data_IF_834051848259
#
_entry.id   IF_834051848259
#
_cell.length_a   1.000
_cell.length_b   1.000
_cell.length_c   1.000
_cell.angle_alpha   90.00
_cell.angle_beta   90.00
_cell.angle_gamma   90.00
#
_symmetry.space_group_name_H-M   'P 1'
#
loop_
_entity.id
_entity.type
_entity.pdbx_description
1 polymer ?
#
# COMPACT_ATOMS: atom_id res chain seq x y z
N UNK A 1 -14.38 -6.84 -6.05
CA UNK A 1 -13.13 -6.12 -6.85
C UNK A 1 -12.09 -7.35 -7.07
N UNK A 2 -12.21 -7.29 -8.57
CA UNK A 2 -11.54 -8.60 -9.21
C UNK A 2 -9.95 -8.32 -8.97
N UNK A 3 -9.98 -8.04 -7.76
CA UNK A 3 -8.02 -7.86 -7.79
C UNK A 3 -6.83 -8.94 -7.54
N UNK A 4 -6.56 -9.66 -8.77
CA UNK A 4 -5.47 -10.21 -8.05
C UNK A 4 -4.23 -9.71 -8.26
N UNK A 5 -3.81 -10.14 -7.23
CA UNK A 5 -2.21 -9.69 -6.52
C UNK A 5 -1.38 -9.48 -7.55
N UNK A 6 -0.99 -10.72 -8.35
CA UNK A 6 -0.07 -11.00 -9.80
C UNK A 6 -0.01 -9.72 -10.72
N UNK A 7 -1.21 -10.03 -11.18
CA UNK A 7 -1.26 -8.83 -12.20
C UNK A 7 -0.87 -7.41 -11.52
N UNK A 8 -1.23 -6.67 -10.42
CA UNK A 8 -0.92 -5.25 -9.85
C UNK A 8 0.37 -5.69 -9.75
N UNK A 9 1.05 -6.99 -9.14
CA UNK A 9 2.40 -6.82 -9.05
C UNK A 9 3.53 -6.58 -10.22
N UNK A 10 2.67 -7.58 -10.78
CA UNK A 10 3.93 -6.99 -12.63
C UNK A 10 3.37 -5.17 -12.49
N UNK A 11 2.51 -5.18 -12.90
CA UNK A 11 2.18 -4.03 -13.62
C UNK A 11 3.05 -3.12 -12.80
N UNK A 12 3.27 -3.10 -10.99
CA UNK A 12 3.93 -1.81 -10.09
C UNK A 12 5.18 -1.88 -10.02
N UNK A 13 5.41 -3.26 -10.72
CA UNK A 13 7.50 -3.74 -10.87
C UNK A 13 8.07 -3.10 -11.88
N UNK A 14 6.85 -2.75 -12.89
CA UNK A 14 7.52 -1.80 -14.24
C UNK A 14 7.33 -0.79 -14.15
N UNK A 15 6.30 0.09 -13.69
CA UNK A 15 5.94 1.12 -13.27
C UNK A 15 7.16 1.70 -12.41
N UNK A 16 7.95 1.08 -11.46
CA UNK A 16 8.63 1.28 -10.26
C UNK A 16 9.87 1.25 -11.21
N UNK A 17 10.14 0.52 -12.10
CA UNK A 17 11.58 0.02 -12.58
C UNK A 17 11.99 1.82 -13.81
N UNK A 18 10.65 1.91 -14.13
CA UNK A 18 10.68 3.04 -14.60
C UNK A 18 11.28 4.71 -14.21
N UNK A 19 9.96 5.16 -13.50
CA UNK A 19 9.94 5.97 -12.80
C UNK A 19 11.21 5.98 -11.44
N UNK A 20 11.62 5.07 -10.85
CA UNK A 20 12.34 4.54 -10.20
C UNK A 20 11.81 5.70 -8.42
N UNK A 21 10.98 5.54 -8.27
CA UNK A 21 10.40 6.54 -7.14
C UNK A 21 11.14 5.81 -5.78
N UNK A 22 11.25 6.96 -5.07
CA UNK A 22 12.16 6.73 -3.68
C UNK A 22 11.10 6.23 -2.84
N UNK A 23 9.61 6.02 -2.59
CA UNK A 23 8.73 5.57 -1.93
C UNK A 23 7.85 5.26 -2.65
N UNK A 24 6.98 4.09 -2.11
CA UNK A 24 5.66 3.15 -2.46
C UNK A 24 5.09 3.35 -1.61
N UNK A 25 4.01 3.48 -1.45
CA UNK A 25 2.83 4.03 -0.11
C UNK A 25 1.38 3.33 -0.99
N UNK A 26 1.03 2.58 0.08
CA UNK A 26 -0.56 2.41 -0.10
C UNK A 26 -1.59 2.21 1.33
N UNK A 27 -2.99 2.47 1.18
CA UNK A 27 -3.51 2.77 2.52
C UNK A 27 -3.49 0.76 2.36
N UNK A 28 -3.83 0.82 4.34
CA UNK A 28 -3.27 -0.49 5.08
C UNK A 28 -4.52 -1.40 4.61
N UNK A 29 -5.24 -0.81 3.28
CA UNK A 29 -6.46 -2.43 2.90
C UNK A 29 -6.13 -3.95 2.95
N UNK A 30 -7.04 -4.82 2.96
CA UNK A 30 -6.33 -6.17 3.19
C UNK A 30 -5.51 -6.85 1.54
N UNK A 31 -5.85 -6.09 0.56
CA UNK A 31 -5.32 -5.97 -0.43
C UNK A 31 -3.78 -5.95 -0.52
N UNK A 32 -3.64 -4.51 0.08
CA UNK A 32 -2.16 -4.15 0.07
C UNK A 32 -1.52 -4.40 0.98
N UNK A 33 -1.93 -5.39 2.10
CA UNK A 33 -0.63 -5.98 3.05
C UNK A 33 -0.49 -6.99 2.11
N UNK A 34 -1.66 -7.95 1.28
CA UNK A 34 -1.07 -8.58 0.29
C UNK A 34 -0.11 -8.53 -0.63
N UNK A 35 -0.19 -7.25 -1.10
CA UNK A 35 0.22 -6.97 -2.11
C UNK A 35 1.84 -6.27 -2.28
N UNK A 36 2.01 -5.37 -1.36
CA UNK A 36 3.34 -4.66 -0.83
C UNK A 36 4.18 -5.48 -0.34
N UNK A 37 4.34 -6.49 0.35
CA UNK A 37 5.56 -7.07 0.81
C UNK A 37 6.31 -8.07 -0.49
N UNK A 38 4.94 -8.32 -1.27
CA UNK A 38 5.27 -9.02 -2.74
C UNK A 38 6.11 -8.08 -3.57
N UNK A 39 5.60 -6.75 -3.61
CA UNK A 39 6.58 -5.88 -4.62
C UNK A 39 7.89 -5.65 -3.69
N UNK A 40 7.43 -5.57 -2.79
CA UNK A 40 9.16 -5.11 -1.78
C UNK A 40 10.09 -6.56 -2.07
N UNK A 41 9.56 -6.95 -1.89
CA UNK A 41 10.48 -8.30 -1.97
C UNK A 41 11.16 -8.33 -4.10
N UNK A 42 10.80 -8.12 -4.79
CA UNK A 42 11.17 -8.26 -6.12
C UNK A 42 12.71 -6.79 -6.42
N UNK A 43 12.07 -5.97 -5.09
CA UNK A 43 12.91 -4.80 -5.11
C UNK A 43 14.52 -4.80 -4.08
N UNK A 44 14.13 -5.57 -3.49
CA UNK A 44 15.06 -6.45 -2.65
C UNK A 44 14.88 -5.36 -1.32
N UNK A 45 13.70 -5.27 -1.35
CA UNK A 45 13.56 -3.80 0.36
C UNK A 45 12.68 -4.10 1.07
N UNK A 46 13.03 -3.55 2.53
CA UNK A 46 12.12 -3.93 3.34
C UNK A 46 10.05 -3.10 3.22
N UNK A 47 9.45 -3.77 3.77
CA UNK A 47 8.16 -3.28 3.85
C UNK A 47 7.22 -2.88 5.37
N UNK A 48 7.14 -1.96 5.68
CA UNK A 48 6.35 -1.26 6.59
C UNK A 48 4.93 -1.29 6.49
N UNK A 49 4.17 -2.00 7.33
CA UNK A 49 2.83 -2.56 7.37
C UNK A 49 2.18 -1.67 9.03
N UNK A 50 1.31 -1.53 8.20
CA UNK A 50 -0.05 -0.57 9.41
C UNK A 50 0.65 0.73 9.52
N UNK A 51 1.53 1.53 9.10
CA UNK A 51 2.37 2.26 9.62
C UNK A 51 1.13 3.95 10.16
N UNK A 52 1.36 4.23 11.47
CA UNK A 52 0.74 5.39 12.01
C UNK A 52 1.41 6.67 11.70
N UNK A 53 2.32 6.47 11.73
CA UNK A 53 3.34 8.02 11.73
C UNK A 53 4.31 7.98 10.66
N UNK A 54 5.09 8.96 9.57
CA UNK A 54 5.97 8.65 9.18
C UNK A 54 7.04 10.34 9.62
N UNK A 55 8.03 10.29 9.69
CA UNK A 55 8.90 11.44 9.93
C UNK A 55 10.30 10.97 9.36
N UNK A 56 10.35 12.63 8.70
CA UNK A 56 11.95 12.77 8.06
C UNK A 56 13.00 13.26 9.17
N UNK A 57 13.58 12.35 9.01
CA UNK A 57 14.73 12.60 10.15
C UNK A 57 16.57 12.70 9.53
N UNK A 58 16.90 13.92 8.45
CA UNK A 58 17.24 13.99 7.63
C UNK A 58 17.05 13.15 6.09
N UNK A 59 17.99 12.07 5.55
CA UNK A 59 17.41 11.63 4.69
C UNK A 59 17.13 10.65 4.77
N UNK A 60 16.33 10.11 6.27
CA UNK A 60 15.84 9.00 6.40
C UNK A 60 14.33 9.24 6.63
N UNK A 61 13.26 7.81 6.47
CA UNK A 61 12.27 7.56 6.81
C UNK A 61 12.23 7.43 7.86
N UNK A 62 11.65 7.78 9.30
CA UNK A 62 11.17 6.88 10.46
C UNK A 62 9.85 6.65 10.44
N UNK A 63 9.02 5.20 10.40
CA UNK A 63 7.96 4.93 10.36
C UNK A 63 8.04 4.14 11.63
N UNK A 64 6.63 5.01 12.32
CA UNK A 64 6.12 4.32 13.16
C UNK A 64 5.19 3.07 13.01
N UNK A 65 5.16 1.97 13.62
CA UNK A 65 4.27 1.08 13.27
C UNK A 65 3.62 0.36 14.76
N UNK A 66 2.50 -0.66 14.61
CA UNK A 66 2.31 -1.14 16.03
C UNK A 66 2.46 -2.19 15.64
N UNK A 67 3.16 -2.60 16.94
CA UNK A 67 3.74 -4.48 16.94
C UNK A 67 2.93 -4.98 18.40
N UNK A 68 2.73 -6.45 18.48
CA UNK A 68 1.64 -6.70 19.64
C UNK A 68 0.65 -6.31 19.76
N UNK A 69 -0.13 -6.33 18.36
CA UNK A 69 -1.49 -6.35 18.51
C UNK A 69 -1.69 -4.38 19.12
N UNK A 70 -0.78 -3.49 18.90
CA UNK A 70 -0.81 -2.54 18.84
C UNK A 70 -0.74 -1.93 20.55
N UNK A 71 -0.01 -2.65 21.36
CA UNK A 71 0.63 -2.21 22.72
C UNK A 71 2.04 -1.63 22.57
N UNK A 72 2.61 -1.74 21.86
CA UNK A 72 3.57 -1.54 21.04
C UNK A 72 4.06 -0.48 19.98
N UNK A 73 4.49 0.53 20.14
CA UNK A 73 4.74 0.96 18.92
C UNK A 73 6.53 1.45 18.47
N UNK A 74 6.28 1.02 17.63
CA UNK A 74 8.31 0.14 16.56
C UNK A 74 8.44 1.33 15.89
N UNK A 75 9.65 1.72 15.79
CA UNK A 75 10.36 2.56 14.81
C UNK A 75 10.86 1.88 13.71
N UNK A 76 10.25 1.92 12.40
CA UNK A 76 11.26 1.01 11.59
C UNK A 76 12.07 1.77 10.76
N UNK A 77 13.22 1.99 10.41
CA UNK A 77 13.77 2.37 9.25
C UNK A 77 14.61 1.49 8.31
N UNK A 78 13.92 1.78 6.84
CA UNK A 78 14.04 1.08 5.98
C UNK A 78 15.38 1.89 5.49
N UNK A 79 16.69 0.61 4.54
CA UNK A 79 17.77 1.60 4.14
C UNK A 79 17.74 1.33 2.80
N UNK A 80 17.08 0.46 2.15
CA UNK A 80 16.46 0.12 0.99
C UNK A 80 16.17 1.35 -0.35
N UNK A 81 15.97 1.49 -1.51
CA UNK A 81 14.99 2.06 -1.89
C UNK A 81 14.52 1.21 -3.43
N UNK A 82 13.16 1.31 -3.74
CA UNK A 82 12.21 1.93 -2.69
C UNK A 82 11.90 1.65 -1.46
N UNK A 83 11.64 2.79 -0.53
CA UNK A 83 10.80 2.37 0.61
C UNK A 83 9.61 1.70 0.46
N UNK A 84 8.93 0.67 1.36
CA UNK A 84 7.54 0.05 0.66
C UNK A 84 6.92 0.68 2.17
N UNK A 85 5.46 0.79 2.48
CA UNK A 85 4.69 1.20 3.28
C UNK A 85 3.38 0.95 2.98
N UNK A 86 2.82 0.30 3.62
CA UNK A 86 1.42 0.19 4.21
C UNK A 86 1.01 1.60 4.97
N UNK A 87 -0.11 2.19 4.79
CA UNK A 87 -0.28 3.34 6.09
C UNK A 87 -1.56 3.15 6.68
N UNK A 88 -2.05 3.21 7.57
CA UNK A 88 -3.18 3.09 8.35
C UNK A 88 -4.15 4.13 7.86
N UNK A 89 -5.42 3.42 7.47
CA UNK A 89 -6.33 4.31 7.45
C UNK A 89 -6.75 4.96 8.54
N UNK A 90 -6.90 6.71 8.51
CA UNK A 90 -7.39 7.13 9.67
C UNK A 90 -6.13 8.28 10.20
N UNK A 91 -5.07 7.48 10.11
CA UNK A 91 -3.71 7.32 10.45
C UNK A 91 -3.24 9.55 10.17
N UNK A 92 -3.87 9.98 9.20
CA UNK A 92 -3.18 10.95 8.33
C UNK A 92 -4.48 11.66 7.61
N UNK A 93 -4.72 13.05 7.93
CA UNK A 93 -5.61 13.75 8.10
C UNK A 93 -5.54 14.08 6.48
N UNK A 94 -6.95 14.05 5.76
CA UNK A 94 -7.16 14.76 4.22
C UNK A 94 -6.43 15.89 4.05
N UNK A 95 -5.78 16.40 2.91
CA UNK A 95 -5.17 17.86 2.78
C UNK A 95 -6.34 18.50 1.82
N UNK A 96 -7.31 19.00 1.62
CA UNK A 96 -8.54 18.84 0.67
C UNK A 96 -7.67 20.24 0.40
N UNK A 97 -6.87 20.00 -0.61
CA UNK A 97 -6.96 21.94 -1.57
C UNK A 97 -7.71 21.48 -2.73
N UNK A 98 -8.70 22.75 -2.76
CA UNK A 98 -9.17 22.73 -3.84
C UNK A 98 -8.44 23.60 -5.01
N UNK A 99 -8.96 22.76 -6.64
CA UNK A 99 -7.85 23.56 -7.30
C UNK A 99 -7.00 22.42 -7.73
N UNK A 100 -6.42 21.56 -7.40
CA UNK A 100 -4.93 21.23 -8.09
C UNK A 100 -5.20 20.02 -9.32
N UNK A 101 -4.16 20.43 -9.70
CA UNK A 101 -4.36 20.45 -11.65
C UNK A 101 -2.80 19.29 -11.37
N UNK A 102 -3.09 18.18 -12.32
CA UNK A 102 -2.18 16.85 -12.39
C UNK A 102 -1.89 16.60 -13.55
N UNK A 103 -0.68 16.25 -13.83
CA UNK A 103 -0.46 15.48 -14.89
C UNK A 103 -1.15 14.16 -14.99
N UNK A 104 -1.74 13.94 -16.26
CA UNK A 104 -2.21 12.58 -16.48
C UNK A 104 -1.06 11.61 -17.82
N UNK A 105 -0.36 10.50 -17.09
CA UNK A 105 0.57 9.68 -17.74
C UNK A 105 -0.20 8.84 -17.69
N UNK A 106 -0.59 8.38 -19.48
CA UNK A 106 -1.31 7.01 -19.72
C UNK A 106 -0.14 5.83 -19.48
N UNK A 107 0.22 4.73 -18.98
CA UNK A 107 1.19 3.57 -18.93
C UNK A 107 0.46 2.49 -19.71
N UNK A 108 0.40 2.34 -21.06
CA UNK A 108 0.33 0.46 -20.97
C UNK A 108 1.21 -0.67 -20.65
N UNK A 109 0.76 -1.20 -19.45
CA UNK A 109 1.83 -2.31 -18.91
C UNK A 109 0.64 -3.52 -19.73
N UNK A 110 1.57 -4.53 -20.83
CA UNK A 110 1.48 -5.81 -21.07
C UNK A 110 1.31 -6.59 -19.98
N UNK A 111 0.82 -7.51 -19.19
CA UNK A 111 0.64 -8.57 -18.04
C UNK A 111 0.25 -9.89 -18.98
N UNK A 112 1.38 -10.45 -19.23
CA UNK A 112 1.22 -11.99 -20.00
C UNK A 112 0.34 -13.00 -18.82
N UNK A 113 -0.83 -13.71 -19.66
CA UNK A 113 -1.99 -14.61 -19.37
C UNK A 113 -1.02 -15.38 -18.15
N UNK A 114 0.34 -16.15 -19.21
CA UNK A 114 1.00 -16.85 -17.69
C UNK A 114 1.66 -16.56 -16.54
N UNK A 115 1.62 -15.22 -16.27
CA UNK A 115 1.87 -14.54 -14.90
C UNK A 115 0.91 -14.72 -13.87
N UNK A 116 -0.87 -14.83 -14.36
CA UNK A 116 -1.58 -15.44 -13.65
C UNK A 116 -1.66 -16.91 -13.30
N UNK A 117 -1.13 -16.76 -11.63
CA UNK A 117 -1.67 -18.46 -11.37
C UNK A 117 -3.04 -18.46 -10.41
N UNK A 118 -4.09 -17.77 -10.74
CA UNK A 118 -4.91 -17.03 -9.74
C UNK A 118 -6.14 -17.04 -10.59
N UNK A 119 -7.72 -17.56 -10.64
CA UNK A 119 -8.55 -17.49 -11.15
C UNK A 119 -9.82 -17.26 -10.63
N UNK A 120 -9.92 -15.86 -10.41
CA UNK A 120 -11.40 -15.53 -9.61
C UNK A 120 -12.43 -16.15 -10.09
N UNK A 121 -13.08 -17.35 -9.24
CA UNK A 121 -14.43 -18.19 -9.76
C UNK A 121 -15.48 -17.17 -9.52
N UNK A 122 -15.79 -16.97 -8.58
CA UNK A 122 -16.74 -16.30 -7.81
C UNK A 122 -16.84 -15.19 -6.80
N UNK A 123 -17.41 -13.89 -6.76
CA UNK A 123 -17.08 -12.75 -5.32
C UNK A 123 -18.58 -12.86 -4.92
N UNK A 124 -18.26 -13.30 -3.69
CA UNK A 124 -19.47 -13.24 -2.94
C UNK A 124 -19.23 -11.98 -1.98
N UNK A 125 -20.56 -11.04 -2.24
CA UNK A 125 -20.72 -10.08 -1.60
C UNK A 125 -21.62 -10.35 -0.13
N UNK A 126 -21.36 -10.56 0.59
CA UNK A 126 -22.73 -10.74 1.68
C UNK A 126 -23.06 -8.95 2.17
N UNK A 127 -24.48 -8.88 1.70
CA UNK A 127 -25.27 -7.47 2.30
C UNK A 127 -25.73 -8.04 3.69
N UNK A 128 -24.75 -7.85 4.41
CA UNK A 128 -25.22 -8.03 6.14
C UNK A 128 -25.35 -6.48 5.94
N UNK A 129 -26.24 -5.72 6.69
CA UNK A 129 -25.98 -4.27 7.87
C UNK A 129 -24.94 -4.27 9.10
N UNK A 130 -23.49 -4.66 8.15
CA UNK A 130 -22.03 -4.59 9.05
C UNK A 130 -22.40 -3.18 8.94
N UNK A 131 -23.03 -2.37 10.41
CA UNK A 131 -22.41 -1.20 11.06
C UNK A 131 -20.86 -0.96 11.18
N UNK A 132 -20.11 -0.33 10.18
CA UNK A 132 -18.37 -0.54 10.03
C UNK A 132 -18.57 0.53 11.54
N UNK A 133 -17.87 0.25 12.71
CA UNK A 133 -17.73 0.67 13.31
C UNK A 133 -15.84 1.17 13.87
N UNK A 134 -15.27 0.60 12.78
CA UNK A 134 -14.03 0.48 12.29
C UNK A 134 -13.57 1.92 11.83
N UNK A 135 -14.42 2.43 10.81
CA UNK A 135 -14.79 3.88 10.18
C UNK A 135 -15.19 5.11 10.78
N UNK A 136 -16.03 4.65 12.27
CA UNK A 136 -16.52 5.66 12.97
C UNK A 136 -16.00 6.66 13.81
N UNK A 137 -16.21 7.98 13.36
CA UNK A 137 -15.43 8.83 13.97
C UNK A 137 -16.10 9.27 15.63
N UNK A 138 -17.42 8.54 16.11
CA UNK A 138 -17.51 8.81 17.40
C UNK A 138 -18.72 7.41 17.29
N UNK A 139 -19.03 6.13 18.38
CA UNK A 139 -19.42 5.26 18.81
C UNK A 139 -20.29 5.64 20.00
#
# INVERSE_FOLDING_TARGET
ENSQVESHRAVLTELVKKYKPAVIMAGATQFAKDLMPVVAKRFETGCAVDVLNIKCEGEKLVLTCPVYGGTVLNDVVIKETPVVMSVRSGAFAKNLVPERTGEIIKENVEVPAQALLTKIIDVVKEIGEQVNLEEADVI
#
